data_IF_105214727680
#
_entry.id   IF_105214727680
#
_cell.length_a   1.000
_cell.length_b   1.000
_cell.length_c   1.000
_cell.angle_alpha   90.00
_cell.angle_beta   90.00
_cell.angle_gamma   90.00
#
_symmetry.space_group_name_H-M   'P 1'
#
loop_
_entity.id
_entity.type
_entity.pdbx_description
1 polymer ?
#
# COMPACT_ATOMS: atom_id res chain seq x y z
N UNK A 1 -3.46 -0.37 -7.46
CA UNK A 1 -1.71 -0.46 -6.66
C UNK A 1 -2.36 1.02 -5.85
N UNK A 2 -2.63 0.91 -4.50
CA UNK A 2 -2.49 2.58 -3.73
C UNK A 2 -1.32 3.22 -4.37
N UNK A 3 -1.63 4.32 -4.88
CA UNK A 3 -0.84 5.48 -5.97
C UNK A 3 -0.77 6.65 -4.45
N UNK A 4 -1.27 6.16 -3.31
CA UNK A 4 -0.41 7.19 -2.29
C UNK A 4 1.38 7.45 -2.07
N UNK A 5 1.46 8.77 -1.65
CA UNK A 5 3.04 9.32 -1.42
C UNK A 5 3.54 8.14 -0.77
N UNK A 6 4.87 7.65 -1.08
CA UNK A 6 5.58 6.82 -0.07
C UNK A 6 6.16 7.64 1.08
N UNK A 7 6.64 7.38 1.72
CA UNK A 7 7.50 7.81 3.51
C UNK A 7 8.95 7.64 3.15
N UNK A 8 9.66 8.69 3.68
CA UNK A 8 11.12 8.42 3.06
C UNK A 8 11.54 7.21 4.62
N UNK A 9 10.83 6.83 5.55
CA UNK A 9 11.16 5.76 6.48
C UNK A 9 10.54 4.78 5.28
N UNK A 10 9.63 4.71 5.48
CA UNK A 10 9.48 3.51 4.27
C UNK A 10 10.17 2.84 3.16
N UNK A 11 10.91 4.01 2.31
CA UNK A 11 11.93 3.98 1.05
C UNK A 11 13.21 3.20 1.59
N UNK A 12 13.59 3.83 3.05
CA UNK A 12 14.84 3.66 3.36
C UNK A 12 15.31 2.15 4.26
N UNK A 13 13.74 2.03 4.35
CA UNK A 13 13.94 0.59 5.06
C UNK A 13 13.89 -0.64 3.80
N UNK A 14 12.76 -0.57 3.16
CA UNK A 14 12.45 -1.34 1.99
C UNK A 14 13.28 -1.44 0.59
N UNK A 15 14.18 -0.16 -0.24
CA UNK A 15 14.44 0.08 -1.06
C UNK A 15 15.69 0.51 -0.80
N UNK A 16 16.78 -0.42 -0.70
CA UNK A 16 18.22 0.25 -0.80
C UNK A 16 18.65 -0.94 -2.12
N UNK A 17 19.10 0.42 -3.17
CA UNK A 17 19.65 0.23 -4.33
C UNK A 17 21.36 0.07 -4.54
N UNK A 18 21.41 0.47 -3.17
CA UNK A 18 23.46 0.41 -2.80
C UNK A 18 24.12 2.02 -4.02
N UNK A 19 25.18 1.56 -5.06
CA UNK A 19 25.46 2.46 -5.79
C UNK A 19 25.13 3.05 -7.03
N UNK A 20 23.81 1.81 -7.75
CA UNK A 20 22.42 2.40 -8.29
C UNK A 20 21.72 3.56 -7.78
N UNK A 21 21.99 4.32 -7.07
CA UNK A 21 20.71 5.28 -6.52
C UNK A 21 21.36 6.98 -7.21
N UNK A 22 22.10 6.80 -8.50
CA UNK A 22 22.35 7.81 -9.39
C UNK A 22 21.42 7.76 -10.17
N UNK A 23 21.56 6.61 -10.78
CA UNK A 23 20.75 6.06 -11.96
C UNK A 23 19.33 6.03 -11.47
N UNK A 24 18.83 5.62 -10.43
CA UNK A 24 17.56 5.24 -9.82
C UNK A 24 17.17 7.07 -9.60
N UNK A 25 17.63 7.83 -9.22
CA UNK A 25 17.86 9.42 -9.17
C UNK A 25 17.14 10.09 -10.01
N UNK A 26 17.75 9.74 -11.75
CA UNK A 26 17.81 10.06 -13.11
C UNK A 26 16.30 9.64 -13.38
N UNK A 27 15.92 8.66 -13.16
CA UNK A 27 14.52 7.79 -13.76
C UNK A 27 13.30 8.41 -12.93
N UNK A 28 13.72 8.81 -11.80
CA UNK A 28 13.03 9.51 -10.99
C UNK A 28 12.86 11.29 -11.15
N UNK A 29 13.35 11.67 -12.26
CA UNK A 29 13.13 12.71 -12.78
C UNK A 29 13.78 13.93 -12.16
N UNK A 30 14.97 13.16 -10.93
CA UNK A 30 15.29 14.61 -10.56
C UNK A 30 16.50 15.22 -11.25
N UNK A 31 17.14 16.99 -10.93
CA UNK A 31 17.90 17.22 -11.57
C UNK A 31 19.19 17.15 -11.45
N UNK A 32 20.01 16.41 -12.76
CA UNK A 32 21.20 15.70 -12.61
C UNK A 32 22.31 17.25 -11.08
N UNK A 33 22.31 18.00 -11.52
CA UNK A 33 22.87 19.16 -10.73
C UNK A 33 22.67 18.74 -8.93
N UNK A 34 21.07 18.30 -8.88
CA UNK A 34 20.78 18.21 -7.37
C UNK A 34 21.94 17.03 -6.96
N UNK A 35 21.17 15.92 -7.54
CA UNK A 35 22.09 14.35 -7.62
C UNK A 35 24.05 15.02 -7.99
N UNK A 36 24.28 15.30 -7.98
CA UNK A 36 26.21 15.68 -8.56
C UNK A 36 26.37 16.31 -6.88
N UNK A 37 25.59 17.49 -6.86
CA UNK A 37 25.53 17.75 -5.02
C UNK A 37 25.65 16.98 -4.13
N UNK A 38 24.19 16.27 -4.35
CA UNK A 38 24.07 15.13 -3.34
C UNK A 38 25.70 13.84 -3.37
N UNK A 39 26.12 13.46 -4.35
CA UNK A 39 27.49 12.44 -4.47
C UNK A 39 28.91 13.28 -3.94
N UNK A 40 29.06 14.86 -4.09
CA UNK A 40 29.99 15.94 -3.72
C UNK A 40 29.86 16.00 -2.19
N UNK A 41 28.83 15.85 -1.61
CA UNK A 41 28.73 16.46 -0.13
C UNK A 41 28.27 15.45 0.65
N UNK A 42 28.49 13.99 0.11
CA UNK A 42 28.29 13.08 0.92
C UNK A 42 29.12 11.66 0.62
N UNK A 43 29.67 11.00 1.66
CA UNK A 43 30.89 10.11 1.67
C UNK A 43 30.05 8.93 1.66
N UNK A 44 29.14 8.63 2.13
CA UNK A 44 28.12 7.16 2.38
C UNK A 44 27.13 7.01 1.07
N UNK A 45 27.31 5.70 0.24
CA UNK A 45 25.80 5.67 0.07
C UNK A 45 24.67 5.64 0.45
N UNK A 46 24.43 5.20 1.51
CA UNK A 46 23.19 5.70 2.55
C UNK A 46 23.10 6.92 2.62
N UNK A 47 23.71 7.79 3.14
CA UNK A 47 23.58 9.58 3.00
C UNK A 47 23.02 9.57 1.60
N UNK A 48 23.49 9.35 0.86
CA UNK A 48 23.14 10.02 -0.59
C UNK A 48 21.89 9.45 -1.03
N UNK A 49 21.42 7.82 -0.73
CA UNK A 49 20.38 7.02 -1.13
C UNK A 49 19.34 8.00 -0.15
N UNK A 50 19.67 8.25 1.17
CA UNK A 50 18.53 8.97 1.98
C UNK A 50 18.15 10.96 1.56
N UNK A 51 19.29 11.62 1.04
CA UNK A 51 19.01 12.45 0.22
C UNK A 51 18.57 12.71 -0.69
N UNK A 52 18.81 11.71 -1.85
CA UNK A 52 18.20 11.46 -3.30
C UNK A 52 16.37 11.35 -2.44
N UNK A 53 16.40 10.27 -1.96
CA UNK A 53 14.57 10.42 -1.79
C UNK A 53 13.98 11.27 -1.15
N UNK A 54 14.62 12.31 -0.02
CA UNK A 54 14.50 13.48 0.34
C UNK A 54 13.67 14.37 -0.44
N UNK A 55 14.80 14.66 -1.72
CA UNK A 55 15.05 15.54 -2.44
C UNK A 55 13.91 14.71 -3.58
N UNK A 56 13.54 13.99 -3.97
CA UNK A 56 12.05 13.43 -4.86
C UNK A 56 10.85 13.56 -4.27
N UNK A 57 10.79 13.19 -2.56
CA UNK A 57 9.51 13.40 -2.57
C UNK A 57 9.43 14.95 -1.75
N UNK A 58 10.33 15.98 -1.91
CA UNK A 58 10.37 17.29 -1.93
C UNK A 58 9.97 17.46 -3.40
N UNK A 59 10.95 17.74 -4.67
CA UNK A 59 10.26 18.31 -5.72
C UNK A 59 9.40 17.35 -6.34
N UNK A 60 8.68 16.51 -6.51
CA UNK A 60 7.54 15.56 -7.00
C UNK A 60 6.58 15.68 -5.48
N UNK A 61 5.43 16.59 -5.60
CA UNK A 61 4.80 16.58 -4.42
C UNK A 61 3.72 15.56 -5.06
N UNK A 62 3.86 14.77 -6.23
CA UNK A 62 2.09 13.73 -6.66
C UNK A 62 3.14 12.73 -6.80
N UNK A 63 4.84 12.78 -5.79
CA UNK A 63 5.76 11.25 -5.97
C UNK A 63 4.63 9.78 -5.87
N UNK A 64 4.52 8.88 -6.66
CA UNK A 64 3.87 7.67 -6.50
C UNK A 64 5.16 6.45 -5.96
N UNK A 65 4.25 5.26 -5.50
CA UNK A 65 5.31 4.00 -5.33
C UNK A 65 4.73 3.50 -6.78
N UNK A 66 4.26 3.62 -7.55
CA UNK A 66 4.36 3.28 -9.23
C UNK A 66 5.30 3.31 -9.26
N UNK A 67 5.49 4.81 -9.79
CA UNK A 67 7.01 5.44 -10.55
C UNK A 67 8.15 4.75 -10.21
N UNK A 68 8.78 4.90 -8.77
CA UNK A 68 9.22 4.18 -8.08
C UNK A 68 9.27 2.44 -8.49
N UNK A 69 8.49 1.40 -8.55
CA UNK A 69 8.57 0.13 -8.58
C UNK A 69 8.53 0.43 -10.71
N UNK A 70 8.25 1.19 -11.71
CA UNK A 70 8.91 1.49 -12.52
C UNK A 70 10.63 1.78 -12.92
N UNK A 71 11.22 2.13 -12.08
CA UNK A 71 12.21 3.13 -12.23
C UNK A 71 12.93 1.63 -11.66
N UNK A 72 12.83 0.92 -10.44
CA UNK A 72 13.30 0.14 -10.12
C UNK A 72 13.43 -1.07 -10.96
N UNK A 73 11.95 -1.48 -11.88
CA UNK A 73 12.30 -2.44 -13.26
C UNK A 73 13.53 -2.03 -14.14
N UNK A 74 13.09 -0.80 -14.67
CA UNK A 74 14.66 0.13 -15.69
C UNK A 74 15.88 -0.73 -15.13
N UNK A 75 16.14 -0.56 -13.97
CA UNK A 75 17.75 -0.46 -13.62
C UNK A 75 17.97 -2.42 -12.79
N UNK A 76 17.14 -3.16 -13.85
CA UNK A 76 16.93 -3.92 -13.68
C UNK A 76 17.11 -5.12 -11.54
N UNK A 77 16.71 -4.25 -10.85
CA UNK A 77 16.05 -4.45 -10.00
C UNK A 77 15.33 -5.05 -9.63
N UNK A 78 14.59 -5.76 -10.25
CA UNK A 78 13.48 -6.82 -10.50
C UNK A 78 13.13 -7.54 -8.95
N UNK A 79 14.21 -7.91 -8.47
CA UNK A 79 13.79 -8.97 -6.55
C UNK A 79 13.65 -7.81 -5.95
N UNK A 80 14.11 -6.48 -5.95
CA UNK A 80 13.55 -5.26 -4.54
C UNK A 80 12.03 -4.94 -5.44
N UNK A 81 11.91 -4.76 -6.57
CA UNK A 81 10.55 -4.36 -7.01
C UNK A 81 9.51 -5.74 -6.29
N UNK A 82 9.90 -6.38 -7.14
CA UNK A 82 8.53 -7.44 -6.43
C UNK A 82 8.45 -7.58 -4.93
N UNK A 83 9.99 -7.19 -4.12
CA UNK A 83 10.02 -7.27 -2.50
C UNK A 83 9.01 -6.12 -1.94
N UNK A 84 8.94 -4.72 -2.48
CA UNK A 84 8.42 -4.10 -2.51
C UNK A 84 6.56 -4.18 -2.77
N UNK A 85 6.63 -4.65 -4.44
CA UNK A 85 5.17 -4.73 -4.53
C UNK A 85 4.66 -5.61 -3.57
N UNK A 86 5.31 -6.55 -2.92
CA UNK A 86 4.43 -7.55 -2.32
C UNK A 86 4.73 -6.71 -0.66
N UNK A 87 5.20 -5.88 -0.66
CA UNK A 87 5.36 -5.30 1.32
C UNK A 87 3.88 -4.42 0.88
N UNK A 88 3.95 -3.40 -0.11
CA UNK A 88 2.71 -2.80 -0.45
C UNK A 88 1.69 -3.54 -0.37
N UNK A 89 1.80 -4.76 -0.86
CA UNK A 89 0.42 -5.74 -1.14
C UNK A 89 -0.10 -5.81 0.31
N UNK A 90 0.63 -6.41 1.07
CA UNK A 90 1.03 -7.14 2.61
C UNK A 90 0.11 -5.69 3.43
N UNK A 91 0.36 -4.65 3.43
CA UNK A 91 0.38 -3.42 4.43
C UNK A 91 -1.05 -3.01 4.16
N UNK A 92 -1.40 -2.63 2.30
CA UNK A 92 -2.54 -2.43 1.98
C UNK A 92 -3.43 -3.36 2.95
N UNK A 93 -3.61 -4.43 3.06
CA UNK A 93 -4.27 -5.47 3.43
C UNK A 93 -4.49 -5.44 5.03
N UNK A 94 -3.44 -4.91 5.89
CA UNK A 94 -3.75 -4.75 6.59
C UNK A 94 -4.42 -4.01 7.45
N UNK A 95 -4.13 -2.77 7.12
CA UNK A 95 -5.37 -1.45 6.72
C UNK A 95 -6.81 -1.93 6.30
N UNK A 96 -6.78 -2.74 5.85
CA UNK A 96 -8.62 -2.95 5.31
C UNK A 96 -8.87 -4.10 6.12
N UNK A 97 -8.46 -4.78 7.09
CA UNK A 97 -8.90 -5.28 7.83
C UNK A 97 -9.41 -5.00 9.60
N UNK A 98 -8.57 -3.68 9.14
CA UNK A 98 -8.69 -2.96 10.55
C UNK A 98 -10.09 -2.25 10.85
N UNK A 99 -10.93 -2.02 9.78
CA UNK A 99 -12.30 -1.47 9.54
C UNK A 99 -13.81 -1.90 9.76
N UNK A 100 -13.44 -3.42 10.12
CA UNK A 100 -14.54 -4.81 9.75
C UNK A 100 -14.60 -5.36 11.31
N UNK A 101 -14.91 -4.58 12.69
CA UNK A 101 -15.56 -5.42 13.69
C UNK A 101 -16.19 -4.13 14.45
N UNK A 102 -16.57 -3.05 14.11
CA UNK A 102 -17.37 -1.93 15.19
C UNK A 102 -18.23 -0.94 14.67
N UNK A 103 -19.04 -2.05 14.05
CA UNK A 103 -20.41 -1.64 13.64
C UNK A 103 -21.68 -2.89 14.07
N UNK A 104 -22.07 -3.10 14.82
CA UNK A 104 -23.62 -3.48 15.74
C UNK A 104 -23.28 -4.22 17.18
N UNK A 105 -23.02 -3.65 18.09
CA UNK A 105 -23.58 -3.67 19.23
C UNK A 105 -24.72 -1.78 19.65
N UNK A 106 -25.62 -2.17 19.79
CA UNK A 106 -26.76 -1.08 20.58
C UNK A 106 -27.83 -1.65 20.46
N UNK A 107 -28.38 -3.23 20.70
CA UNK A 107 -29.92 -2.74 20.93
C UNK A 107 -30.60 -1.33 21.68
N UNK A 108 -32.03 -0.67 21.99
CA UNK A 108 -33.05 -1.33 22.60
C UNK A 108 -34.03 -1.58 22.47
N UNK A 109 -34.40 -1.87 23.48
CA UNK A 109 -35.70 -2.57 23.89
C UNK A 109 -37.14 -1.85 23.29
N UNK A 110 -37.97 -2.20 23.46
CA UNK A 110 -39.58 -2.73 23.60
C UNK A 110 -40.46 -3.14 22.97
N UNK A 111 -41.09 -3.89 23.22
CA UNK A 111 -42.58 -4.22 23.60
C UNK A 111 -43.57 -4.23 22.55
N UNK A 112 -44.28 -5.59 22.59
CA UNK A 112 -45.62 -5.71 22.22
C UNK A 112 -45.98 -6.69 20.40
N UNK A 113 -46.50 -7.08 20.27
CA UNK A 113 -47.94 -7.64 20.90
C UNK A 113 -48.19 -9.25 20.05
N UNK A 114 -48.82 -9.92 21.41
CA UNK A 114 -48.96 -11.64 20.95
C UNK A 114 -50.62 -11.51 19.98
N UNK A 115 -50.49 -12.55 19.05
CA UNK A 115 -51.77 -13.64 19.20
C UNK A 115 -50.93 -14.87 18.41
N UNK A 116 -51.13 -15.64 19.03
CA UNK A 116 -51.96 -17.17 20.07
C UNK A 116 -52.88 -17.54 18.72
N UNK A 117 -52.56 -18.92 18.66
CA UNK A 117 -53.99 -19.57 17.99
C UNK A 117 -53.49 -20.37 16.84
N UNK A 118 -53.46 -21.30 16.03
CA UNK A 118 -53.86 -22.76 16.50
C UNK A 118 -53.70 -24.26 15.38
N UNK A 119 -52.85 -25.08 15.83
CA UNK A 119 -53.10 -26.37 15.33
C UNK A 119 -53.88 -26.67 13.67
N UNK A 120 -53.46 -27.48 13.13
CA UNK A 120 -54.25 -28.70 12.43
C UNK A 120 -53.61 -28.42 11.16
N UNK A 121 -52.82 -29.98 10.43
CA UNK A 121 -53.41 -31.24 9.70
C UNK A 121 -53.55 -31.02 8.30
N UNK A 122 -52.43 -32.02 7.83
CA UNK A 122 -53.01 -32.63 6.68
C UNK A 122 -53.07 -31.99 4.84
N UNK A 123 -52.36 -32.51 4.06
CA UNK A 123 -51.97 -33.87 3.24
C UNK A 123 -51.31 -33.65 2.24
N UNK A 124 -50.43 -33.94 1.66
CA UNK A 124 -50.71 -35.39 0.56
C UNK A 124 -50.32 -34.86 -0.93
N UNK A 125 -49.29 -35.30 -1.17
CA UNK A 125 -49.20 -36.06 -2.46
C UNK A 125 -49.25 -35.64 -3.84
N UNK A 126 -48.44 -35.35 -4.39
CA UNK A 126 -47.60 -35.95 -6.20
C UNK A 126 -46.43 -35.77 -7.03
N UNK A 127 -46.04 -36.29 -7.28
CA UNK A 127 -45.54 -36.83 -9.06
C UNK A 127 -44.52 -35.89 -9.50
N UNK A 128 -43.20 -36.40 -10.00
CA UNK A 128 -42.55 -36.64 -11.15
C UNK A 128 -43.23 -36.57 -12.48
N UNK A 129 -41.84 -35.64 -12.92
CA UNK A 129 -41.55 -36.16 -14.51
C UNK A 129 -40.05 -36.17 -14.47
#
# INVERSE_FOLDING_TARGET
MREDKPTLNELLTHVDVGTEWLILGVLLELDMKDLTAIEQERPTIDQRLQHMYALWLKTIPKATRGELIKALGVIRANTLADKYKKWISSTGRATATSKDTNRRRHSPSVSKQSKLVSVWTIDCWTYTV
#
